data_IF_862286061782
#
_entry.id   IF_862286061782
#
_cell.length_a   1.000
_cell.length_b   1.000
_cell.length_c   1.000
_cell.angle_alpha   90.00
_cell.angle_beta   90.00
_cell.angle_gamma   90.00
#
_symmetry.space_group_name_H-M   'P 1'
#
loop_
_entity.id
_entity.type
_entity.pdbx_description
1 polymer ?
#
# COMPACT_ATOMS: atom_id res chain seq x y z
N UNK A 1 5.83 11.73 6.63
CA UNK A 1 4.77 10.76 6.36
C UNK A 1 5.85 9.91 6.36
N UNK A 2 5.59 8.42 6.68
CA UNK A 2 6.12 7.11 6.87
C UNK A 2 4.85 5.89 6.38
N UNK A 3 5.33 5.85 5.16
CA UNK A 3 4.68 4.48 4.31
C UNK A 3 5.08 2.93 4.44
N UNK A 4 4.30 2.21 5.14
CA UNK A 4 4.57 0.61 4.94
C UNK A 4 4.06 -0.07 4.16
N UNK A 5 4.43 -0.82 3.80
CA UNK A 5 3.65 -1.40 2.57
C UNK A 5 4.15 -2.69 2.40
N UNK A 6 2.97 -3.57 2.43
CA UNK A 6 3.28 -5.28 2.75
C UNK A 6 2.32 -5.91 1.58
N UNK A 7 3.01 -7.25 0.61
CA UNK A 7 2.42 -7.60 -0.46
C UNK A 7 2.73 -9.04 -0.17
N UNK A 8 1.70 -9.82 -0.30
CA UNK A 8 2.14 -11.29 0.25
C UNK A 8 1.12 -12.23 -0.23
N UNK A 9 1.60 -13.55 -0.37
CA UNK A 9 0.66 -14.47 -1.31
C UNK A 9 1.21 -14.77 -2.89
N UNK A 10 -0.20 -15.03 -3.63
CA UNK A 10 0.50 -15.42 -4.73
C UNK A 10 0.93 -16.73 -4.92
N UNK A 11 1.68 -16.96 -6.16
CA UNK A 11 1.62 -18.48 -6.66
C UNK A 11 2.57 -19.11 -6.08
N UNK A 12 3.96 -17.94 -5.90
CA UNK A 12 5.28 -18.24 -5.48
C UNK A 12 5.52 -18.25 -4.28
N UNK A 13 4.91 -17.21 -3.02
CA UNK A 13 4.22 -17.54 -1.43
C UNK A 13 5.34 -15.98 -1.46
N UNK A 14 5.75 -15.70 -2.16
CA UNK A 14 6.89 -14.22 -1.95
C UNK A 14 5.97 -13.17 -1.38
N UNK A 15 6.99 -12.72 0.01
CA UNK A 15 6.33 -11.06 0.36
C UNK A 15 7.39 -10.30 0.12
N UNK A 16 6.66 -9.06 -0.13
CA UNK A 16 7.47 -7.55 -0.88
C UNK A 16 7.09 -6.94 0.16
N UNK A 17 8.21 -6.23 0.70
CA UNK A 17 7.67 -4.94 1.67
C UNK A 17 8.52 -4.10 1.52
N UNK A 18 7.84 -2.15 1.49
CA UNK A 18 8.69 -1.36 1.73
C UNK A 18 8.37 -1.01 2.90
N UNK A 19 9.60 0.16 3.39
CA UNK A 19 9.09 0.95 4.52
C UNK A 19 10.07 2.35 4.03
N UNK A 20 8.96 3.24 3.96
CA UNK A 20 9.41 4.60 2.86
C UNK A 20 9.32 5.36 4.05
N UNK A 21 10.36 6.75 4.90
CA UNK A 21 10.14 8.03 4.90
C UNK A 21 9.90 9.11 4.16
N UNK A 22 9.01 9.75 3.57
CA UNK A 22 8.89 10.54 3.00
C UNK A 22 9.84 12.40 3.21
N UNK A 23 10.11 12.06 4.09
CA UNK A 23 11.04 13.06 4.30
C UNK A 23 12.43 12.81 3.71
N UNK A 24 12.80 11.63 3.86
CA UNK A 24 14.03 11.36 2.95
C UNK A 24 14.69 11.36 1.40
N UNK A 25 13.19 11.48 0.98
CA UNK A 25 13.07 11.55 -0.66
C UNK A 25 13.12 12.51 -1.22
N UNK A 26 13.89 12.69 -2.74
CA UNK A 26 13.95 13.84 -3.35
C UNK A 26 12.49 14.58 -2.99
N UNK A 27 12.39 16.64 -3.08
CA UNK A 27 11.29 16.68 -3.05
C UNK A 27 10.10 16.49 -4.06
N UNK A 28 10.17 16.23 -4.96
CA UNK A 28 9.43 15.84 -6.73
C UNK A 28 8.69 14.61 -6.27
N UNK A 29 9.79 13.44 -5.15
CA UNK A 29 9.46 11.74 -5.00
C UNK A 29 8.50 12.46 -4.22
N UNK A 30 8.77 12.59 -3.21
CA UNK A 30 7.95 13.13 -1.56
C UNK A 30 6.55 13.51 -2.21
N UNK A 31 6.66 14.64 -3.11
CA UNK A 31 5.19 15.46 -3.03
C UNK A 31 4.60 14.26 -3.64
N UNK A 32 4.64 13.47 -4.55
CA UNK A 32 4.09 12.60 -5.71
C UNK A 32 3.97 11.61 -4.35
N UNK A 33 4.55 11.05 -3.86
CA UNK A 33 4.27 9.76 -3.12
C UNK A 33 2.84 9.99 -1.76
N UNK A 34 3.43 11.43 -1.30
CA UNK A 34 2.55 12.09 -0.35
C UNK A 34 1.12 12.66 -1.06
N UNK A 35 0.84 12.94 -2.24
CA UNK A 35 -0.17 13.37 -2.93
C UNK A 35 -1.35 11.97 -3.04
N UNK A 36 -0.56 11.05 -3.63
CA UNK A 36 -1.32 9.60 -3.85
C UNK A 36 -1.69 8.66 -2.57
N UNK A 37 -1.20 9.01 -1.54
CA UNK A 37 -1.21 8.67 -0.03
C UNK A 37 -2.18 9.04 0.45
N UNK A 38 -2.50 10.43 -0.01
CA UNK A 38 -3.56 11.30 0.29
C UNK A 38 -5.12 11.53 0.18
N UNK A 39 -4.30 10.83 -1.14
CA UNK A 39 -6.03 10.48 -2.48
C UNK A 39 -6.33 9.43 -2.06
N UNK A 40 -6.28 8.37 -0.92
CA UNK A 40 -6.78 7.04 -0.24
C UNK A 40 -7.40 7.39 0.74
N UNK A 41 -8.81 7.05 0.07
CA UNK A 41 -9.88 6.91 0.95
C UNK A 41 -9.95 5.77 2.01
N UNK A 42 -9.47 5.56 3.04
CA UNK A 42 -9.29 3.88 3.83
C UNK A 42 -11.20 3.50 3.96
N UNK A 43 -11.83 4.20 4.40
CA UNK A 43 -13.15 4.50 5.02
C UNK A 43 -13.89 3.95 3.46
N UNK A 44 -13.44 4.02 2.66
CA UNK A 44 -13.96 3.29 1.27
C UNK A 44 -13.47 1.84 0.75
N UNK A 45 -12.64 1.42 1.37
CA UNK A 45 -11.77 0.20 1.19
C UNK A 45 -13.02 -0.62 1.69
N UNK A 46 -13.00 -1.94 1.22
CA UNK A 46 -14.04 -2.60 1.78
C UNK A 46 -13.46 -3.58 2.52
N UNK A 47 -13.85 -4.39 3.45
CA UNK A 47 -13.05 -5.27 4.27
C UNK A 47 -12.52 -5.98 3.45
N UNK A 48 -11.68 -6.81 3.77
CA UNK A 48 -11.05 -8.15 3.11
C UNK A 48 -11.92 -8.90 3.46
N UNK A 49 -12.31 -9.90 2.25
CA UNK A 49 -12.94 -10.82 2.69
C UNK A 49 -12.13 -12.46 2.82
N UNK A 50 -12.06 -13.10 3.68
CA UNK A 50 -11.21 -14.22 4.03
C UNK A 50 -11.67 -15.13 2.82
N UNK A 51 -10.79 -15.20 1.85
CA UNK A 51 -11.29 -16.18 0.83
C UNK A 51 -10.09 -17.24 0.45
N UNK A 52 -10.38 -18.66 0.25
CA UNK A 52 -8.80 -18.92 -0.28
C UNK A 52 -8.77 -19.06 -1.68
N UNK A 53 -7.77 -18.12 -2.06
CA UNK A 53 -7.17 -17.84 -3.04
C UNK A 53 -5.86 -17.98 -2.86
N UNK A 54 -5.29 -19.21 -3.21
CA UNK A 54 -3.63 -19.22 -2.69
C UNK A 54 -3.28 -18.27 -3.88
N UNK A 55 -4.02 -18.21 -5.00
CA UNK A 55 -3.41 -17.09 -6.35
C UNK A 55 -3.12 -15.38 -5.93
N UNK A 56 -3.94 -15.34 -4.85
CA UNK A 56 -4.31 -13.77 -5.27
C UNK A 56 -3.04 -13.05 -3.98
N UNK A 57 -2.47 -11.93 -4.24
CA UNK A 57 -1.95 -11.48 -3.45
C UNK A 57 -2.94 -10.30 -2.24
N UNK A 58 -2.08 -10.38 -1.14
CA UNK A 58 -3.03 -10.03 -0.01
C UNK A 58 -2.00 -8.55 0.03
N UNK A 59 -2.36 -7.48 0.59
CA UNK A 59 -1.99 -6.16 0.57
C UNK A 59 -2.25 -5.74 2.02
N UNK A 60 -0.86 -5.26 2.25
CA UNK A 60 -0.86 -4.45 4.11
C UNK A 60 -0.69 -2.99 3.90
N UNK A 61 -1.14 -1.81 3.78
CA UNK A 61 -0.69 -0.74 3.68
C UNK A 61 -0.97 -0.13 5.09
N UNK A 62 0.04 0.86 5.36
CA UNK A 62 -0.27 1.45 6.61
C UNK A 62 0.70 2.94 6.53
N UNK A 63 -0.17 4.31 7.21
CA UNK A 63 0.57 5.37 6.67
C UNK A 63 0.18 6.02 7.90
N UNK A 64 1.71 6.61 8.31
CA UNK A 64 1.60 7.69 9.54
C UNK A 64 1.86 9.14 8.75
N UNK A 65 1.24 9.76 9.16
CA UNK A 65 1.25 11.16 9.07
C UNK A 65 1.01 12.04 10.37
N UNK A 66 1.88 12.59 11.19
CA UNK A 66 1.54 13.93 11.82
C UNK A 66 0.98 13.23 13.05
N UNK A 67 1.47 11.79 13.87
CA UNK A 67 0.96 11.01 15.37
C UNK A 67 -0.32 10.39 14.53
N UNK A 68 -0.91 10.33 13.53
CA UNK A 68 -2.46 9.83 13.03
C UNK A 68 -1.27 8.16 11.91
N UNK A 69 -2.13 7.27 12.51
CA UNK A 69 -1.90 6.03 11.80
C UNK A 69 -3.31 5.96 11.56
N UNK A 70 -3.03 5.09 9.72
CA UNK A 70 -4.16 4.40 9.05
C UNK A 70 -3.89 3.28 8.82
N UNK A 71 -4.32 2.48 8.99
CA UNK A 71 -4.20 0.71 8.44
C UNK A 71 -4.99 0.22 7.22
N UNK A 72 -4.66 -0.21 6.33
CA UNK A 72 -5.65 -0.49 5.18
C UNK A 72 -5.22 -2.29 4.98
N UNK A 73 -6.52 -3.68 4.61
CA UNK A 73 -5.77 -4.91 4.33
C UNK A 73 -6.82 -5.11 3.47
N UNK A 74 -6.27 -5.62 2.08
CA UNK A 74 -7.23 -5.96 1.29
C UNK A 74 -6.27 -6.79 0.05
N UNK A 75 -6.92 -7.59 -0.28
CA UNK A 75 -6.82 -8.05 -1.80
C UNK A 75 -6.81 -7.77 -2.93
N UNK A 76 -5.82 -8.47 -3.69
CA UNK A 76 -5.85 -7.98 -5.15
C UNK A 76 -7.65 -7.85 -5.90
N UNK A 77 -8.25 -8.25 -5.77
CA UNK A 77 -9.51 -8.12 -6.20
C UNK A 77 -10.43 -6.42 -5.61
N UNK A 78 -9.72 -6.19 -4.54
CA UNK A 78 -10.48 -4.61 -4.04
C UNK A 78 -9.76 -3.60 -4.22
N UNK A 79 -8.71 -3.63 -5.56
CA UNK A 79 -8.01 -2.71 -5.78
C UNK A 79 -8.73 -1.81 -6.40
N UNK A 80 -8.50 -0.38 -6.12
CA UNK A 80 -9.45 0.58 -7.01
C UNK A 80 -8.65 0.93 -8.04
N UNK A 81 -8.92 1.90 -8.72
CA UNK A 81 -8.25 2.44 -9.96
C UNK A 81 -7.51 3.90 -9.21
N UNK A 82 -7.60 4.46 -7.85
CA UNK A 82 -7.25 5.16 -7.25
C UNK A 82 -6.60 5.12 -6.36
N UNK A 83 -6.36 3.64 -6.09
CA UNK A 83 -5.08 2.87 -5.04
C UNK A 83 -3.92 2.62 -6.35
N UNK A 84 -3.87 2.07 -7.33
CA UNK A 84 -3.11 1.58 -8.77
C UNK A 84 -1.67 2.26 -8.48
N UNK A 85 -2.02 3.90 -8.68
CA UNK A 85 -0.38 4.37 -8.82
C UNK A 85 -0.18 4.55 -7.31
N UNK A 86 -0.36 4.50 -6.38
CA UNK A 86 -0.21 4.30 -5.25
C UNK A 86 0.69 3.12 -4.75
N UNK A 87 0.01 2.06 -5.16
CA UNK A 87 0.53 0.43 -5.03
C UNK A 87 1.65 -0.34 -6.01
N UNK A 88 1.59 0.34 -7.56
CA UNK A 88 2.84 0.82 -8.48
C UNK A 88 3.95 1.32 -7.84
N UNK A 89 4.09 2.30 -7.64
CA UNK A 89 5.37 2.87 -6.76
C UNK A 89 5.58 2.44 -5.73
N UNK A 90 4.90 1.90 -5.04
CA UNK A 90 5.34 1.47 -4.10
C UNK A 90 5.88 -0.40 -4.07
N UNK A 91 5.62 -1.06 -5.20
CA UNK A 91 5.99 -2.14 -5.57
C UNK A 91 7.66 -2.07 -6.25
N UNK A 92 8.12 -0.94 -6.98
CA UNK A 92 8.98 -0.68 -7.35
C UNK A 92 9.90 -0.66 -6.46
N UNK A 93 9.53 0.14 -5.35
CA UNK A 93 10.34 1.12 -4.15
C UNK A 93 10.30 -0.75 -3.55
N UNK A 94 9.79 -1.53 -3.28
CA UNK A 94 9.67 -2.90 -2.50
C UNK A 94 10.71 -3.73 -3.01
N UNK A 95 11.56 -4.10 -1.50
CA UNK A 95 12.58 -5.32 -1.65
C UNK A 95 12.07 -6.71 -1.20
#
# INVERSE_FOLDING_TARGET
MRIQFERSGGFAGVTRKASIDTTRLPPAEKAQLETLANAMDFGQIPAAKPGPSADRFQYRLTIIDGGRRKTAAFADGQVTPQMRPLLDRLLQLAR
#
